data_IF_466634528391
#
_entry.id   IF_466634528391
#
_cell.length_a   1.000
_cell.length_b   1.000
_cell.length_c   1.000
_cell.angle_alpha   90.00
_cell.angle_beta   90.00
_cell.angle_gamma   90.00
#
_symmetry.space_group_name_H-M   'P 1'
#
loop_
_entity.id
_entity.type
_entity.pdbx_description
1 polymer ?
#
# COMPACT_ATOMS: atom_id res chain seq x y z
N UNK A 1 1.30 0.52 14.79
CA UNK A 1 2.31 0.06 15.50
C UNK A 1 2.39 1.13 16.94
N UNK A 2 1.92 2.08 16.80
CA UNK A 2 1.34 3.15 17.99
C UNK A 2 0.15 3.17 18.83
N UNK A 3 -1.09 2.05 17.98
CA UNK A 3 -2.26 1.73 19.12
C UNK A 3 -1.42 -0.14 20.03
N UNK A 4 -0.60 -0.52 19.02
CA UNK A 4 -0.18 -1.82 19.78
C UNK A 4 1.14 -1.35 20.94
N UNK A 5 2.00 -0.36 20.89
CA UNK A 5 2.43 0.19 21.61
C UNK A 5 1.89 0.81 23.22
N UNK A 6 0.79 0.93 22.60
CA UNK A 6 -0.09 1.50 23.88
C UNK A 6 -0.77 0.86 25.43
N UNK A 7 -0.80 -0.58 24.60
CA UNK A 7 -0.86 -1.82 25.73
C UNK A 7 0.47 -2.14 26.50
N UNK A 8 1.55 -1.98 25.47
CA UNK A 8 2.69 -2.11 26.82
C UNK A 8 3.50 -0.86 27.15
N UNK A 9 3.45 -0.53 28.61
CA UNK A 9 3.58 0.89 28.78
C UNK A 9 4.95 1.74 28.78
N UNK A 10 6.05 0.82 28.34
CA UNK A 10 7.40 1.33 28.01
C UNK A 10 8.18 1.27 26.64
N UNK A 11 7.37 1.23 25.78
CA UNK A 11 7.84 0.84 24.57
C UNK A 11 7.55 1.86 23.33
N UNK A 12 9.05 2.37 23.15
CA UNK A 12 9.49 4.00 22.14
C UNK A 12 9.37 3.25 20.83
N UNK A 13 8.61 3.70 20.09
CA UNK A 13 8.54 3.54 18.73
C UNK A 13 8.49 4.86 18.29
N UNK A 14 9.33 4.72 16.84
CA UNK A 14 9.97 5.78 15.80
C UNK A 14 9.23 5.44 14.79
N UNK A 15 8.68 6.19 13.72
CA UNK A 15 7.96 6.91 12.06
C UNK A 15 8.36 7.58 11.40
N UNK A 16 9.73 6.62 10.41
CA UNK A 16 10.88 7.33 10.20
C UNK A 16 10.58 7.42 8.42
N UNK A 17 9.82 8.20 7.83
CA UNK A 17 9.37 7.93 6.36
C UNK A 17 9.66 9.66 5.90
N UNK A 18 9.78 10.08 4.25
CA UNK A 18 9.41 11.05 3.66
C UNK A 18 8.25 11.87 4.06
N UNK A 19 8.44 13.12 3.54
CA UNK A 19 7.49 14.16 3.73
C UNK A 19 6.71 14.40 4.75
N UNK A 20 7.40 14.21 6.13
CA UNK A 20 7.19 14.77 7.38
C UNK A 20 8.56 15.51 8.38
N UNK A 21 8.47 16.17 9.39
CA UNK A 21 9.51 17.33 9.59
C UNK A 21 10.85 16.29 10.16
N UNK A 22 12.17 16.25 9.42
CA UNK A 22 13.26 15.82 9.96
C UNK A 22 13.85 16.17 11.16
N UNK A 23 13.83 16.94 11.64
CA UNK A 23 14.15 17.36 13.23
C UNK A 23 13.69 17.06 14.25
N UNK A 24 11.70 16.45 14.15
CA UNK A 24 11.16 15.77 14.76
C UNK A 24 11.30 14.31 14.83
N UNK A 25 11.80 13.96 13.57
CA UNK A 25 12.17 12.41 13.76
C UNK A 25 13.73 11.89 14.38
N UNK A 26 14.68 13.19 14.14
CA UNK A 26 16.45 13.21 14.56
C UNK A 26 15.67 13.25 16.71
N UNK A 27 15.12 13.96 16.93
CA UNK A 27 15.18 13.94 17.96
C UNK A 27 14.07 12.69 18.68
N UNK A 28 13.50 12.18 18.29
CA UNK A 28 12.66 10.78 18.78
C UNK A 28 14.31 9.44 18.78
N UNK A 29 14.84 9.64 17.10
CA UNK A 29 16.02 8.79 17.53
C UNK A 29 17.06 8.84 18.32
N UNK A 30 17.65 10.30 18.36
CA UNK A 30 18.21 10.35 19.65
C UNK A 30 17.82 10.45 21.15
N UNK A 31 16.59 10.24 21.14
CA UNK A 31 16.16 10.02 22.65
C UNK A 31 16.27 8.02 22.55
N UNK A 32 16.21 7.36 21.88
CA UNK A 32 16.55 6.03 21.75
C UNK A 32 15.12 5.57 21.69
N UNK A 33 15.09 4.70 21.12
CA UNK A 33 13.80 3.76 20.23
C UNK A 33 14.38 2.15 20.37
N UNK A 34 13.14 1.52 20.79
CA UNK A 34 12.98 0.01 20.95
C UNK A 34 12.68 -0.34 19.64
N UNK A 35 11.76 0.22 18.78
CA UNK A 35 11.26 -0.60 17.30
C UNK A 35 10.87 1.04 16.81
N UNK A 36 11.79 0.64 15.72
CA UNK A 36 11.73 1.98 14.56
C UNK A 36 11.11 1.00 13.34
N UNK A 37 9.97 2.23 12.53
CA UNK A 37 9.48 1.76 11.27
C UNK A 37 10.42 2.39 10.22
N UNK A 38 10.27 2.22 9.53
CA UNK A 38 11.26 3.06 8.76
C UNK A 38 10.80 2.81 7.15
N UNK A 39 11.00 3.68 5.98
CA UNK A 39 11.44 4.11 4.40
C UNK A 39 12.55 3.92 4.39
N UNK A 40 13.23 2.74 3.43
CA UNK A 40 15.16 2.74 3.38
C UNK A 40 15.39 4.16 3.15
N UNK A 41 14.95 4.83 1.74
CA UNK A 41 15.70 6.01 1.99
C UNK A 41 15.73 7.30 2.99
N UNK A 42 14.84 7.02 3.92
CA UNK A 42 14.34 7.98 4.82
C UNK A 42 15.43 7.61 5.79
N UNK A 43 15.88 6.28 6.18
CA UNK A 43 16.48 6.06 7.46
C UNK A 43 17.62 5.86 7.36
N UNK A 44 18.33 5.67 5.94
CA UNK A 44 19.77 5.89 5.82
C UNK A 44 20.19 7.24 6.05
N UNK A 45 19.58 8.54 5.55
CA UNK A 45 19.88 9.22 5.90
C UNK A 45 20.25 10.00 6.94
N UNK A 46 19.31 9.15 8.07
CA UNK A 46 19.15 9.48 9.52
C UNK A 46 20.58 8.48 10.30
N UNK A 47 20.97 7.28 9.64
CA UNK A 47 21.77 6.29 9.85
C UNK A 47 22.98 7.26 9.56
N UNK A 48 23.36 7.73 8.70
CA UNK A 48 24.87 8.25 7.94
C UNK A 48 24.78 9.84 8.84
N UNK A 49 23.71 10.57 9.14
CA UNK A 49 24.11 11.68 9.99
C UNK A 49 24.35 11.19 11.78
N UNK A 50 24.43 9.99 11.95
CA UNK A 50 24.68 9.78 13.30
C UNK A 50 23.29 10.17 14.42
N UNK A 51 22.13 10.28 13.50
CA UNK A 51 21.13 10.48 14.63
C UNK A 51 20.59 8.97 15.52
N UNK A 52 20.96 7.95 14.73
CA UNK A 52 20.65 6.71 15.17
C UNK A 52 22.13 5.62 14.93
N UNK A 53 21.90 4.57 15.52
CA UNK A 53 22.47 3.28 15.23
C UNK A 53 21.99 1.76 15.55
N UNK A 54 22.64 0.61 14.60
CA UNK A 54 22.01 -0.48 14.39
C UNK A 54 22.81 -1.31 15.17
N UNK A 55 23.54 -1.31 15.90
CA UNK A 55 24.57 -1.86 16.66
C UNK A 55 23.69 -2.59 17.63
N UNK A 56 22.43 -2.30 18.22
CA UNK A 56 21.84 -3.11 19.27
C UNK A 56 20.48 -3.81 18.73
N UNK A 57 20.93 -3.98 17.45
CA UNK A 57 19.69 -4.61 16.65
C UNK A 57 19.47 -5.91 16.65
N UNK A 58 18.53 -7.04 16.99
CA UNK A 58 18.32 -8.34 17.59
C UNK A 58 17.43 -8.45 16.32
N UNK A 59 16.69 -7.70 15.38
CA UNK A 59 15.66 -8.46 14.62
C UNK A 59 15.74 -7.59 13.48
N UNK A 60 15.35 -7.39 12.58
CA UNK A 60 15.34 -7.03 11.11
C UNK A 60 13.70 -7.66 10.62
N UNK A 61 13.14 -6.83 9.96
CA UNK A 61 12.01 -7.03 9.29
C UNK A 61 11.74 -6.23 7.98
N UNK A 62 12.03 -6.93 6.79
CA UNK A 62 11.79 -6.53 5.34
C UNK A 62 10.73 -6.76 4.73
N UNK A 63 9.08 -5.82 4.84
CA UNK A 63 8.48 -5.97 4.40
C UNK A 63 8.13 -5.56 2.81
N UNK A 64 7.36 -6.37 2.18
CA UNK A 64 7.08 -5.90 0.50
C UNK A 64 8.48 -5.91 -0.08
N UNK A 65 9.30 -6.68 -0.11
CA UNK A 65 10.40 -6.51 -0.36
C UNK A 65 11.02 -6.49 -2.05
N UNK A 66 9.61 -6.88 -2.75
CA UNK A 66 9.41 -7.13 -4.03
C UNK A 66 9.01 -5.56 -4.56
N UNK A 67 8.12 -4.38 -3.62
CA UNK A 67 7.94 -2.96 -3.96
C UNK A 67 9.30 -2.53 -4.05
N UNK A 68 10.22 -2.64 -2.78
CA UNK A 68 11.45 -2.07 -2.56
C UNK A 68 12.57 -2.00 -3.53
N UNK A 69 12.30 -3.23 -4.35
CA UNK A 69 12.99 -3.41 -5.49
C UNK A 69 12.60 -2.52 -6.48
N UNK A 70 11.32 -3.16 -7.01
CA UNK A 70 10.42 -1.99 -8.11
C UNK A 70 10.42 -1.01 -7.76
N UNK A 71 11.13 0.12 -6.67
CA UNK A 71 11.28 1.08 -6.68
C UNK A 71 12.96 1.71 -6.43
N UNK A 72 13.17 0.72 -7.11
CA UNK A 72 15.13 0.72 -6.61
C UNK A 72 15.50 1.20 -5.37
N UNK A 73 15.57 0.48 -4.13
CA UNK A 73 15.45 0.95 -2.56
C UNK A 73 16.76 -0.52 -2.40
N UNK A 74 17.12 -1.48 -3.44
CA UNK A 74 18.06 -1.92 -3.43
C UNK A 74 19.44 -1.50 -2.93
N UNK A 75 19.84 -0.54 -3.15
CA UNK A 75 21.43 0.25 -2.97
C UNK A 75 21.34 0.60 -1.38
N UNK A 76 19.84 1.11 -0.53
CA UNK A 76 19.77 1.72 0.36
C UNK A 76 19.72 0.06 1.36
N UNK A 77 18.85 -0.40 0.94
CA UNK A 77 18.65 -1.84 1.62
C UNK A 77 19.95 -2.55 2.41
N UNK A 78 20.69 -2.80 1.06
CA UNK A 78 22.01 -3.16 1.17
C UNK A 78 23.07 -2.72 2.18
N UNK A 79 22.72 -1.05 2.65
CA UNK A 79 23.96 -0.22 3.06
C UNK A 79 23.34 -0.75 5.01
N UNK A 80 22.07 -0.63 4.92
CA UNK A 80 20.86 -0.51 5.93
C UNK A 80 21.89 -2.00 6.74
N UNK A 81 21.56 -3.36 5.79
CA UNK A 81 21.92 -4.53 6.17
C UNK A 81 23.00 -5.02 6.82
N UNK A 82 24.38 -4.31 5.67
CA UNK A 82 25.69 -4.31 6.17
C UNK A 82 25.79 -3.24 7.56
N UNK A 83 25.07 -2.39 8.38
CA UNK A 83 25.27 -1.66 8.89
C UNK A 83 24.77 -2.82 10.50
N UNK A 84 23.94 -3.86 9.86
CA UNK A 84 23.60 -4.79 11.00
C UNK A 84 24.99 -5.39 12.10
N UNK A 85 24.81 -5.93 13.28
CA UNK A 85 25.11 -6.96 13.54
C UNK A 85 25.55 -8.26 13.49
N UNK A 86 26.19 -8.95 13.14
CA UNK A 86 26.37 -10.39 12.69
C UNK A 86 25.49 -11.12 13.16
N UNK A 87 24.99 -11.13 14.24
CA UNK A 87 24.05 -12.08 15.18
C UNK A 87 23.13 -11.35 15.20
N UNK A 88 21.86 -11.24 14.26
CA UNK A 88 20.32 -10.74 14.37
C UNK A 88 19.68 -11.76 13.46
N UNK A 89 18.24 -11.53 13.89
CA UNK A 89 17.33 -12.56 13.33
C UNK A 89 17.06 -11.50 11.97
N UNK A 90 16.77 -12.15 10.68
CA UNK A 90 15.75 -11.00 9.83
C UNK A 90 14.59 -12.14 9.59
N UNK A 91 13.52 -11.67 9.53
CA UNK A 91 12.70 -11.59 8.74
C UNK A 91 12.10 -10.82 7.30
N UNK A 92 12.02 -11.52 6.04
CA UNK A 92 11.39 -11.15 4.77
C UNK A 92 9.92 -11.44 4.11
N UNK A 93 9.07 -10.57 3.77
CA UNK A 93 7.94 -10.60 3.69
C UNK A 93 8.15 -10.06 2.10
N UNK A 94 7.35 -10.70 1.03
CA UNK A 94 7.28 -10.17 -0.51
C UNK A 94 6.59 -10.93 -0.43
N UNK A 95 5.40 -10.64 -1.58
CA UNK A 95 4.08 -11.36 -2.55
C UNK A 95 4.32 -11.63 -3.79
N UNK A 96 5.19 -11.64 -4.51
CA UNK A 96 6.55 -11.99 -4.74
C UNK A 96 7.65 -12.77 -5.05
N UNK A 97 8.01 -14.19 -5.90
CA UNK A 97 9.26 -14.10 -5.81
C UNK A 97 10.05 -14.13 -6.95
N UNK A 98 10.80 -13.35 -7.40
CA UNK A 98 11.42 -12.91 -8.66
C UNK A 98 13.10 -13.31 -8.08
N UNK A 99 14.00 -13.59 -9.10
CA UNK A 99 15.15 -14.17 -9.09
C UNK A 99 15.51 -13.02 -8.25
N UNK A 100 15.78 -11.44 -8.25
CA UNK A 100 16.38 -10.58 -7.46
C UNK A 100 15.53 -11.02 -5.92
N UNK A 101 14.56 -11.23 -5.53
CA UNK A 101 14.24 -11.44 -4.41
C UNK A 101 14.86 -12.64 -3.71
N UNK A 102 14.57 -13.64 -4.41
CA UNK A 102 15.25 -15.05 -4.20
C UNK A 102 16.74 -14.68 -3.58
N UNK A 103 17.81 -13.94 -4.56
CA UNK A 103 18.98 -13.41 -4.11
C UNK A 103 18.71 -13.02 -2.81
N UNK A 104 18.45 -12.20 -2.49
CA UNK A 104 18.50 -11.08 -1.54
C UNK A 104 17.81 -11.83 -0.18
N UNK A 105 16.71 -12.96 0.02
CA UNK A 105 16.57 -13.56 0.93
C UNK A 105 18.06 -14.37 0.92
N UNK A 106 18.85 -14.81 0.06
CA UNK A 106 19.66 -15.85 0.44
C UNK A 106 21.38 -15.28 0.74
N UNK A 107 21.01 -14.22 0.71
CA UNK A 107 22.38 -12.73 1.36
C UNK A 107 21.68 -12.56 2.50
N UNK A 108 20.75 -12.34 2.83
CA UNK A 108 20.48 -11.73 4.05
C UNK A 108 19.57 -12.67 5.45
N UNK A 109 19.13 -13.85 4.83
CA UNK A 109 18.73 -15.01 5.58
C UNK A 109 19.72 -15.86 6.03
N UNK A 110 19.51 -16.54 7.34
CA UNK A 110 20.19 -17.42 7.71
C UNK A 110 19.34 -18.47 7.98
N UNK A 111 19.96 -19.71 7.22
CA UNK A 111 18.97 -20.69 7.02
C UNK A 111 17.32 -20.64 7.44
N UNK A 112 17.00 -20.23 6.67
CA UNK A 112 15.06 -19.50 6.64
C UNK A 112 14.42 -20.54 6.62
N UNK A 113 13.35 -20.78 7.34
CA UNK A 113 12.29 -21.48 6.86
C UNK A 113 10.53 -20.63 6.33
N UNK A 114 10.52 -21.08 5.50
CA UNK A 114 10.12 -20.30 4.31
C UNK A 114 8.25 -21.10 4.49
N UNK A 115 7.71 -19.87 4.50
CA UNK A 115 6.33 -19.56 4.59
C UNK A 115 5.53 -19.44 3.88
N UNK A 116 4.53 -19.78 2.68
CA UNK A 116 4.07 -20.01 1.49
C UNK A 116 2.49 -20.34 1.67
N UNK A 117 2.11 -18.86 1.20
CA UNK A 117 0.46 -18.77 1.62
C UNK A 117 -0.31 -18.41 0.36
N UNK A 118 -1.09 -19.75 -0.46
CA UNK A 118 -1.52 -19.73 -1.80
C UNK A 118 -0.74 -20.10 -3.48
N UNK A 119 -1.32 -19.89 -4.20
CA UNK A 119 -0.51 -20.05 -5.21
C UNK A 119 0.28 -18.54 -5.50
N UNK A 120 1.71 -18.66 -5.92
CA UNK A 120 2.05 -17.35 -6.45
C UNK A 120 1.69 -16.98 -7.76
N UNK A 121 1.44 -16.13 -8.05
CA UNK A 121 1.01 -15.46 -9.51
C UNK A 121 -0.31 -15.46 -10.20
N UNK A 122 -1.13 -15.52 -9.50
CA UNK A 122 -2.65 -15.53 -10.54
C UNK A 122 -3.59 -14.61 -9.37
N UNK A 123 -4.25 -13.98 -10.02
CA UNK A 123 -5.16 -13.26 -9.36
C UNK A 123 -6.12 -14.43 -8.77
N UNK A 124 -6.46 -14.34 -8.01
CA UNK A 124 -7.63 -15.77 -7.09
C UNK A 124 -8.66 -16.01 -8.15
N UNK A 125 -8.70 -17.71 -8.80
CA UNK A 125 -9.41 -17.38 -9.59
C UNK A 125 -11.18 -17.16 -9.18
N UNK A 126 -11.33 -16.60 -7.87
CA UNK A 126 -12.57 -16.31 -7.64
C UNK A 126 -12.61 -14.79 -7.95
N UNK A 127 -12.09 -14.20 -8.55
CA UNK A 127 -12.11 -12.59 -9.06
C UNK A 127 -12.60 -12.66 -10.61
N UNK A 128 -13.88 -12.41 -11.19
CA UNK A 128 -13.87 -11.97 -12.17
C UNK A 128 -13.64 -10.92 -12.74
N UNK A 129 -12.85 -11.25 -13.91
CA UNK A 129 -11.95 -9.91 -14.48
C UNK A 129 -12.46 -9.61 -15.82
N UNK A 130 -13.39 -8.25 -16.61
CA UNK A 130 -13.50 -7.78 -17.88
C UNK A 130 -13.45 -7.01 -18.32
N UNK A 131 -12.52 -7.14 -19.31
CA UNK A 131 -11.66 -5.46 -19.78
C UNK A 131 -12.77 -5.24 -21.04
N UNK A 132 -13.43 -4.00 -20.88
CA UNK A 132 -13.52 -2.70 -22.15
C UNK A 132 -13.51 -2.27 -22.87
N UNK A 133 -13.21 -2.54 -23.60
CA UNK A 133 -12.69 -1.31 -24.42
C UNK A 133 -13.72 -0.32 -25.53
N UNK A 134 -13.44 1.19 -24.91
CA UNK A 134 -13.68 2.35 -25.12
C UNK A 134 -13.20 2.98 -25.54
N UNK A 135 -13.47 4.47 -26.37
CA UNK A 135 -12.79 5.31 -25.69
C UNK A 135 -12.68 6.64 -25.09
N UNK A 136 -11.79 7.50 -24.90
CA UNK A 136 -11.29 8.20 -23.84
C UNK A 136 -12.32 8.62 -23.16
N UNK A 137 -13.62 9.38 -24.54
CA UNK A 137 -14.81 10.30 -24.01
C UNK A 137 -15.90 9.78 -23.58
N UNK A 138 -15.77 7.78 -24.00
CA UNK A 138 -17.18 7.12 -23.74
C UNK A 138 -16.82 5.80 -22.10
N UNK A 139 -15.79 6.25 -21.65
CA UNK A 139 -15.33 5.48 -20.22
C UNK A 139 -16.53 6.27 -19.38
N UNK A 140 -17.25 7.25 -19.34
CA UNK A 140 -17.48 7.97 -18.23
C UNK A 140 -18.99 6.75 -18.36
N UNK A 141 -19.44 7.73 -20.17
CA UNK A 141 -20.55 7.10 -20.17
C UNK A 141 -20.98 5.49 -20.12
N UNK A 142 -19.93 4.45 -20.37
CA UNK A 142 -20.27 3.13 -20.15
C UNK A 142 -19.74 2.54 -18.44
N UNK A 143 -19.34 3.69 -18.03
CA UNK A 143 -18.72 3.42 -16.23
C UNK A 143 -20.03 3.30 -15.67
N UNK A 144 -21.20 4.32 -15.84
CA UNK A 144 -22.25 5.04 -15.94
C UNK A 144 -23.41 3.88 -15.54
N UNK A 145 -23.52 3.10 -16.78
CA UNK A 145 -24.12 2.14 -17.96
C UNK A 145 -23.77 0.84 -17.07
N UNK A 146 -22.61 0.57 -16.49
CA UNK A 146 -22.21 -0.94 -15.94
C UNK A 146 -22.63 -0.31 -14.71
N UNK A 147 -22.65 0.79 -14.04
CA UNK A 147 -23.14 0.72 -12.42
C UNK A 147 -24.48 0.89 -12.57
N UNK A 148 -25.32 1.07 -13.41
CA UNK A 148 -26.81 0.67 -13.83
C UNK A 148 -27.43 -0.43 -14.16
N UNK A 149 -26.53 -1.12 -14.85
CA UNK A 149 -26.55 -2.33 -14.86
C UNK A 149 -26.80 -3.37 -13.67
N UNK A 150 -25.40 -2.84 -12.73
CA UNK A 150 -25.01 -3.92 -11.75
C UNK A 150 -26.49 -3.36 -10.19
N UNK A 151 -26.75 -2.43 -10.08
CA UNK A 151 -27.88 -1.44 -9.45
C UNK A 151 -29.53 -2.27 -10.17
N UNK A 152 -29.61 -2.63 -11.28
CA UNK A 152 -30.40 -3.51 -11.69
C UNK A 152 -30.84 -4.82 -11.10
N UNK A 153 -29.61 -5.55 -11.24
CA UNK A 153 -29.11 -6.86 -10.64
C UNK A 153 -29.75 -7.37 -9.34
N UNK A 154 -28.74 -6.03 -8.48
CA UNK A 154 -28.94 -5.90 -7.28
C UNK A 154 -30.36 -6.20 -6.60
N UNK A 155 -31.13 -4.98 -7.42
CA UNK A 155 -32.68 -4.85 -7.08
C UNK A 155 -33.44 -6.40 -6.80
N UNK A 156 -33.03 -7.00 -8.36
CA UNK A 156 -33.71 -8.20 -9.02
C UNK A 156 -33.47 -9.27 -8.13
N UNK A 157 -32.10 -9.19 -7.26
CA UNK A 157 -31.78 -10.40 -6.29
C UNK A 157 -32.15 -10.08 -5.04
N UNK A 158 -32.87 -9.22 -4.74
CA UNK A 158 -32.96 -8.28 -3.21
C UNK A 158 -32.31 -7.85 -2.52
N UNK A 159 -31.08 -7.90 -3.25
CA UNK A 159 -29.72 -7.57 -2.60
C UNK A 159 -29.37 -5.77 -2.75
N UNK A 160 -28.97 -5.04 -0.99
CA UNK A 160 -28.52 -4.03 -1.62
C UNK A 160 -27.19 -3.70 -2.79
N UNK A 161 -27.66 -2.51 -3.48
CA UNK A 161 -26.22 -1.96 -4.34
C UNK A 161 -24.73 -1.91 -3.50
N UNK A 162 -24.23 -3.09 -3.85
CA UNK A 162 -22.79 -3.76 -3.58
C UNK A 162 -22.14 -2.14 -3.46
N UNK A 163 -21.06 -2.12 -2.09
CA UNK A 163 -20.33 -1.30 -2.17
C UNK A 163 -18.98 -0.94 -3.36
N UNK A 164 -19.23 -0.29 -4.38
CA UNK A 164 -18.36 -0.25 -5.69
C UNK A 164 -17.12 0.75 -5.32
N UNK A 165 -16.11 0.11 -5.77
CA UNK A 165 -14.80 1.30 -5.55
C UNK A 165 -14.68 1.47 -7.21
N UNK A 166 -14.45 2.88 -7.72
CA UNK A 166 -13.70 3.05 -8.54
C UNK A 166 -12.77 3.91 -8.87
N UNK A 167 -11.37 3.41 -9.33
CA UNK A 167 -10.19 3.72 -9.45
C UNK A 167 -10.60 4.64 -10.51
N UNK A 168 -9.72 5.88 -10.17
CA UNK A 168 -9.82 6.82 -11.27
C UNK A 168 -8.64 8.04 -11.39
N UNK A 169 -7.64 8.23 -12.54
CA UNK A 169 -6.64 9.27 -12.64
C UNK A 169 -7.74 10.35 -12.23
N UNK A 170 -6.60 11.18 -11.41
CA UNK A 170 -6.55 12.67 -10.85
C UNK A 170 -7.48 13.54 -11.80
N UNK A 171 -7.27 13.42 -13.38
CA UNK A 171 -7.52 14.55 -14.07
C UNK A 171 -9.46 14.14 -14.43
N UNK A 172 -9.56 13.13 -13.94
CA UNK A 172 -11.45 12.06 -14.09
C UNK A 172 -12.05 12.51 -13.14
N UNK A 173 -11.26 12.84 -11.37
CA UNK A 173 -12.55 12.86 -10.68
C UNK A 173 -13.58 14.11 -10.63
N UNK A 174 -12.89 15.00 -10.84
CA UNK A 174 -14.02 16.22 -10.82
C UNK A 174 -15.34 16.08 -11.82
N UNK A 175 -15.26 15.42 -13.06
CA UNK A 175 -15.81 14.92 -13.97
C UNK A 175 -16.91 13.86 -13.78
N UNK A 176 -16.51 12.31 -12.59
CA UNK A 176 -17.58 11.51 -12.13
C UNK A 176 -18.08 12.31 -11.33
N UNK A 177 -17.19 12.69 -10.25
CA UNK A 177 -17.91 13.58 -8.94
C UNK A 177 -19.31 14.17 -9.21
N UNK A 178 -18.89 15.00 -10.08
CA UNK A 178 -20.45 15.87 -10.66
C UNK A 178 -21.26 15.16 -11.14
N UNK A 179 -20.62 13.90 -12.18
CA UNK A 179 -21.95 13.38 -12.38
C UNK A 179 -22.64 12.28 -11.74
N UNK A 180 -22.14 11.69 -9.98
CA UNK A 180 -21.91 10.80 -9.52
C UNK A 180 -22.83 11.46 -8.22
N UNK A 181 -23.33 13.04 -8.38
CA UNK A 181 -23.62 13.14 -6.87
C UNK A 181 -25.39 13.21 -7.09
N UNK A 182 -25.35 11.53 -6.73
CA UNK A 182 -27.15 11.89 -6.87
C UNK A 182 -27.43 12.59 -5.91
N UNK A 183 -28.30 13.69 -5.98
CA UNK A 183 -29.18 14.69 -5.03
C UNK A 183 -30.52 14.05 -5.07
N UNK A 184 -30.68 14.19 -3.69
CA UNK A 184 -32.50 14.30 -3.07
C UNK A 184 -33.06 15.23 -3.95
N UNK A 185 -34.05 14.49 -5.20
CA UNK A 185 -34.99 14.78 -5.57
C UNK A 185 -36.26 13.71 -5.70
N UNK A 186 -37.66 14.08 -4.79
CA UNK A 186 -38.79 13.54 -4.86
C UNK A 186 -39.44 13.80 -6.05
N UNK A 187 -39.80 13.61 -7.09
CA UNK A 187 -41.02 14.21 -8.18
C UNK A 187 -41.31 12.96 -8.92
N UNK A 188 -41.83 12.46 -9.37
CA UNK A 188 -42.63 11.79 -10.69
C UNK A 188 -41.76 10.21 -10.92
N UNK A 189 -42.20 9.23 -10.58
CA UNK A 189 -42.25 7.58 -11.32
C UNK A 189 -41.21 7.34 -11.55
N UNK A 190 -40.11 8.08 -11.18
CA UNK A 190 -38.62 7.14 -11.03
C UNK A 190 -38.04 6.64 -10.32
N UNK A 191 -37.82 5.10 -9.87
CA UNK A 191 -37.12 4.45 -8.96
C UNK A 191 -35.98 4.66 -9.17
N UNK A 192 -35.59 6.20 -8.26
CA UNK A 192 -34.21 6.38 -8.12
C UNK A 192 -33.25 5.37 -7.07
N UNK A 193 -32.23 4.96 -7.37
CA UNK A 193 -31.39 3.56 -7.25
C UNK A 193 -30.29 4.30 -6.55
N UNK A 194 -30.15 4.73 -5.14
CA UNK A 194 -29.27 5.73 -4.66
C UNK A 194 -27.49 5.19 -4.92
N UNK A 195 -27.02 5.21 -6.00
CA UNK A 195 -25.66 4.91 -5.84
C UNK A 195 -24.63 5.24 -4.80
N UNK A 196 -23.71 4.41 -4.06
CA UNK A 196 -22.46 5.44 -3.46
C UNK A 196 -21.43 4.63 -3.67
N UNK A 197 -21.07 5.61 -4.35
CA UNK A 197 -19.43 5.03 -5.10
C UNK A 197 -18.23 6.21 -4.61
N UNK A 198 -17.70 5.39 -3.95
CA UNK A 198 -16.19 5.70 -3.42
C UNK A 198 -15.15 6.31 -4.43
N UNK A 199 -14.83 7.25 -5.07
CA UNK A 199 -13.92 7.37 -5.82
C UNK A 199 -12.37 7.10 -4.71
N UNK A 200 -11.24 6.88 -5.30
CA UNK A 200 -10.18 6.53 -4.55
C UNK A 200 -9.23 7.36 -6.01
N UNK A 201 -8.35 7.84 -5.65
CA UNK A 201 -7.43 8.72 -6.46
C UNK A 201 -6.15 7.94 -6.45
N UNK A 202 -5.20 7.54 -7.24
CA UNK A 202 -4.44 6.81 -6.67
C UNK A 202 -3.29 8.10 -6.55
N UNK A 203 -2.29 7.95 -6.01
CA UNK A 203 -0.88 8.77 -5.74
C UNK A 203 -0.37 7.90 -7.46
N UNK A 204 -0.20 8.27 -8.46
CA UNK A 204 1.18 7.96 -9.69
C UNK A 204 2.29 8.58 -8.80
N UNK A 205 2.93 7.48 -8.54
CA UNK A 205 4.31 8.06 -8.51
C UNK A 205 4.66 8.31 -10.25
N UNK A 206 4.95 10.17 -10.25
CA UNK A 206 5.62 10.28 -11.48
C UNK A 206 7.09 9.65 -11.58
N UNK A 207 7.60 8.62 -12.20
CA UNK A 207 8.76 8.54 -12.97
C UNK A 207 8.51 7.95 -14.06
N UNK A 208 8.23 9.16 -14.77
CA UNK A 208 8.65 8.97 -16.67
C UNK A 208 10.04 8.86 -17.05
N UNK A 209 10.58 8.12 -17.64
CA UNK A 209 11.77 7.88 -18.27
C UNK A 209 12.94 7.60 -17.48
#
# INVERSE_FOLDING_TARGET
>A
VQAFSRSLESLKTAIVVGGTNIEKQRSELRAGVEIAVATPGRFIDHLQQGNTSLSRISYVVLDEADRMLDMGFEPQIREIMRSLPEKHQTLLFSATMPVEIEALSKEYLTNPVQVKVGKVSSPTTNVSQTLVKVSESEKIDRLLDLLVEEASQAEKCGHPFPLTIVFVERKLIQNVGNRVSFGRSTRGGVTTTNISVKLVSERGNDTSL
#
